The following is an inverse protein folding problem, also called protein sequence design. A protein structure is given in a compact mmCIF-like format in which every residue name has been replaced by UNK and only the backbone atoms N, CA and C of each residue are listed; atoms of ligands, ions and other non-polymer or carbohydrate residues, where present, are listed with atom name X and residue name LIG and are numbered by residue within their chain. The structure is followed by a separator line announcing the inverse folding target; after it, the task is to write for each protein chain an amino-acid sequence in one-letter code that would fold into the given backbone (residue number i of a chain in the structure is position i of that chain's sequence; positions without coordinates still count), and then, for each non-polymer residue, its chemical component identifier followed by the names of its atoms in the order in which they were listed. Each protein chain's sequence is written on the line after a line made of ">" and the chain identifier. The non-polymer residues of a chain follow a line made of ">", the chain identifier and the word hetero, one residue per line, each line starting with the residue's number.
data_IF_035373491887
#
_entry.id   IF_035373491887
#
_cell.length_a   1.000
_cell.length_b   1.000
_cell.length_c   1.000
_cell.angle_alpha   90.00
_cell.angle_beta   90.00
_cell.angle_gamma   90.00
#
_symmetry.space_group_name_H-M   'P 1'
#
loop_
_entity.id
_entity.type
_entity.pdbx_description
1 polymer ?
#
# COMPACT_ATOMS: atom_id res chain seq x y z
N UNK A 1 -6.98 -22.37 1.37
CA UNK A 1 -6.85 -20.99 0.78
C UNK A 1 -8.07 -22.02 -1.00
N UNK A 2 -9.25 -21.26 -0.93
CA UNK A 2 -9.67 -21.93 -1.90
C UNK A 2 -10.40 -19.41 -2.03
N UNK A 3 -10.71 -19.94 -3.47
CA UNK A 3 -10.09 -18.47 -4.06
C UNK A 3 -11.04 -17.49 -3.41
N UNK A 4 -10.22 -16.27 -3.48
CA UNK A 4 -10.79 -14.86 -3.59
C UNK A 4 -10.85 -15.12 -5.34
N UNK A 5 -11.61 -14.58 -6.05
CA UNK A 5 -11.52 -14.32 -7.48
C UNK A 5 -10.45 -13.13 -7.40
N UNK A 6 -9.03 -13.52 -7.50
CA UNK A 6 -7.91 -12.97 -7.56
C UNK A 6 -7.21 -13.06 -9.13
N UNK A 7 -8.06 -11.74 -9.64
CA UNK A 7 -7.37 -11.22 -11.23
C UNK A 7 -6.18 -11.82 -11.24
N UNK A 8 -5.51 -12.27 -12.48
CA UNK A 8 -4.00 -13.12 -12.47
C UNK A 8 -3.67 -12.00 -12.68
N UNK A 9 -3.82 -10.34 -12.99
CA UNK A 9 -2.97 -9.44 -12.86
C UNK A 9 -2.62 -8.90 -11.36
N UNK A 10 -3.85 -8.96 -10.43
CA UNK A 10 -3.31 -8.65 -8.95
C UNK A 10 -2.14 -10.19 -8.14
N UNK A 11 -2.20 -11.00 -9.08
CA UNK A 11 -0.92 -11.83 -7.88
C UNK A 11 -0.06 -11.73 -7.47
N UNK A 12 0.74 -10.84 -8.41
CA UNK A 12 2.31 -10.46 -7.55
C UNK A 12 2.00 -9.56 -6.39
N UNK A 13 0.84 -8.12 -6.64
CA UNK A 13 0.38 -7.61 -4.98
C UNK A 13 -0.25 -8.22 -4.25
N UNK A 14 -0.18 -9.46 -4.15
CA UNK A 14 -1.06 -10.33 -2.88
C UNK A 14 0.15 -10.83 -2.54
N UNK A 15 1.11 -11.28 -3.47
CA UNK A 15 2.12 -12.09 -2.98
C UNK A 15 3.21 -10.71 -2.16
N UNK A 16 3.38 -9.42 -2.81
CA UNK A 16 4.36 -8.22 -1.59
C UNK A 16 3.08 -8.18 -0.91
N UNK A 17 1.57 -7.65 -0.38
CA UNK A 17 1.20 -7.97 0.53
C UNK A 17 1.70 -8.53 1.72
N UNK A 18 1.57 -10.25 1.34
CA UNK A 18 1.75 -11.31 1.97
C UNK A 18 3.17 -11.00 2.71
N UNK A 19 4.28 -10.82 2.01
CA UNK A 19 5.97 -10.74 2.13
C UNK A 19 6.01 -9.49 3.26
N UNK A 20 5.42 -8.51 3.00
CA UNK A 20 5.42 -7.29 4.15
C UNK A 20 5.26 -7.50 5.06
N UNK A 21 3.84 -8.09 5.43
CA UNK A 21 3.09 -8.66 6.58
C UNK A 21 3.95 -9.27 6.87
N UNK A 22 4.68 -10.05 6.92
CA UNK A 22 5.72 -11.41 7.47
C UNK A 22 6.94 -10.91 7.63
N UNK A 23 7.19 -9.52 6.86
CA UNK A 23 8.13 -8.85 7.64
C UNK A 23 8.16 -7.89 8.78
N UNK A 24 6.95 -7.50 8.73
CA UNK A 24 6.65 -6.36 9.65
C UNK A 24 6.26 -7.67 10.62
N UNK A 25 5.61 -8.79 10.83
CA UNK A 25 5.72 -9.73 11.48
C UNK A 25 7.01 -10.42 12.18
N UNK A 26 7.97 -10.40 11.80
CA UNK A 26 9.46 -10.67 12.17
C UNK A 26 9.95 -9.29 13.29
N UNK A 27 9.72 -8.19 12.39
CA UNK A 27 10.33 -6.91 13.80
C UNK A 27 9.01 -6.88 14.68
N UNK A 28 8.06 -7.25 14.46
CA UNK A 28 7.18 -7.32 15.85
C UNK A 28 7.61 -7.83 16.73
N UNK A 29 7.94 -9.72 16.18
CA UNK A 29 7.89 -10.88 16.96
C UNK A 29 9.63 -9.99 17.82
N UNK A 30 10.67 -9.15 16.68
CA UNK A 30 11.87 -9.27 17.43
C UNK A 30 11.73 -8.41 18.29
N UNK A 31 11.32 -7.20 18.17
CA UNK A 31 11.30 -6.25 19.11
C UNK A 31 10.40 -5.84 20.35
N UNK A 32 8.98 -6.35 20.30
CA UNK A 32 8.08 -6.81 21.01
C UNK A 32 8.01 -7.91 21.62
N UNK A 33 8.21 -8.89 21.11
CA UNK A 33 8.11 -10.41 22.10
C UNK A 33 7.05 -11.09 21.30
N UNK A 34 6.83 -12.11 21.26
CA UNK A 34 6.17 -13.19 20.94
C UNK A 34 4.52 -12.90 21.18
N UNK A 35 4.03 -12.55 22.43
CA UNK A 35 2.58 -12.36 23.06
C UNK A 35 2.39 -10.90 22.39
N UNK A 36 3.07 -10.29 21.96
CA UNK A 36 2.74 -8.68 20.86
C UNK A 36 1.82 -9.54 19.26
N UNK A 37 2.96 -10.20 19.42
CA UNK A 37 2.96 -10.79 17.59
C UNK A 37 1.88 -11.86 17.64
N UNK A 38 1.63 -12.47 18.25
CA UNK A 38 0.40 -13.58 18.64
C UNK A 38 -0.92 -12.44 18.43
N UNK A 39 -1.07 -11.45 19.51
CA UNK A 39 -2.00 -10.42 19.37
C UNK A 39 -2.34 -10.21 17.74
N UNK A 40 -1.69 -9.50 17.61
CA UNK A 40 -1.51 -8.97 15.90
C UNK A 40 -2.16 -9.58 15.06
N UNK A 41 -1.89 -11.07 15.38
CA UNK A 41 -1.76 -12.00 14.02
C UNK A 41 -3.40 -12.61 14.25
N UNK A 42 -4.02 -12.57 15.67
CA UNK A 42 -4.69 -13.20 16.16
C UNK A 42 -6.20 -12.44 15.30
N UNK A 43 -5.94 -11.17 15.59
CA UNK A 43 -6.71 -9.90 15.25
C UNK A 43 -7.14 -9.98 14.00
N UNK A 44 -6.01 -10.12 13.22
CA UNK A 44 -5.52 -10.17 11.86
C UNK A 44 -6.27 -11.37 11.18
N UNK A 45 -6.17 -12.43 11.73
CA UNK A 45 -7.25 -14.07 11.36
C UNK A 45 -8.32 -13.48 11.40
N UNK A 46 -9.02 -12.97 12.51
CA UNK A 46 -10.05 -13.01 12.94
C UNK A 46 -10.84 -11.49 12.42
N UNK A 47 -10.16 -10.26 11.46
CA UNK A 47 -10.71 -9.49 10.71
C UNK A 47 -10.63 -10.31 9.39
N UNK A 48 -10.40 -10.95 8.64
CA UNK A 48 -10.13 -11.52 7.57
C UNK A 48 -11.26 -12.57 7.08
N UNK A 49 -11.70 -13.57 8.72
CA UNK A 49 -12.70 -14.84 8.38
C UNK A 49 -13.82 -14.08 8.72
N UNK A 50 -14.02 -12.53 9.57
CA UNK A 50 -15.34 -11.97 9.27
C UNK A 50 -15.44 -11.57 8.21
N UNK A 51 -14.59 -10.45 7.29
CA UNK A 51 -14.80 -10.43 5.95
C UNK A 51 -15.63 -11.34 5.12
N UNK A 52 -14.68 -12.67 5.36
CA UNK A 52 -15.15 -13.65 4.46
C UNK A 52 -16.42 -14.76 4.64
N UNK A 53 -16.69 -14.57 5.75
CA UNK A 53 -18.36 -15.06 6.51
C UNK A 53 -19.17 -14.18 7.07
N UNK A 54 -19.93 -13.88 6.57
CA UNK A 54 -21.31 -13.06 7.36
C UNK A 54 -21.63 -13.42 8.38
N UNK A 55 -20.88 -14.49 9.35
CA UNK A 55 -21.66 -15.05 10.52
C UNK A 55 -21.62 -14.00 11.66
N UNK A 56 -23.09 -14.48 11.88
CA UNK A 56 -23.57 -13.98 13.03
C UNK A 56 -22.86 -14.26 14.13
N UNK A 57 -21.94 -13.14 15.09
CA UNK A 57 -20.93 -13.63 15.90
C UNK A 57 -19.09 -13.50 15.63
N UNK A 58 -18.97 -12.91 14.36
CA UNK A 58 -17.58 -12.56 14.32
C UNK A 58 -17.29 -10.95 14.19
N UNK A 59 -18.02 -10.65 14.69
CA UNK A 59 -17.74 -9.26 15.02
C UNK A 59 -17.58 -9.46 16.76
N UNK A 60 -18.91 -9.75 17.47
CA UNK A 60 -18.38 -9.91 18.85
C UNK A 60 -17.32 -10.25 19.59
N UNK A 61 -16.63 -11.54 18.53
CA UNK A 61 -15.59 -12.25 18.67
C UNK A 61 -14.58 -11.48 18.52
N UNK A 62 -14.29 -11.03 17.94
CA UNK A 62 -12.85 -9.80 17.17
C UNK A 62 -13.17 -8.79 18.41
N UNK A 63 -14.13 -8.05 18.79
CA UNK A 63 -14.25 -7.34 19.69
C UNK A 63 -13.99 -7.70 20.87
N UNK A 64 -14.37 -9.07 21.62
CA UNK A 64 -14.12 -9.70 22.94
C UNK A 64 -12.45 -9.58 22.94
N UNK A 65 -11.97 -10.35 22.07
CA UNK A 65 -10.29 -10.21 21.93
C UNK A 65 -9.98 -8.89 22.01
N UNK A 66 -10.12 -7.60 21.45
CA UNK A 66 -9.56 -6.42 21.59
C UNK A 66 -10.27 -6.21 22.91
N UNK A 67 -11.37 -6.35 23.68
CA UNK A 67 -11.39 -5.50 24.76
C UNK A 67 -10.41 -6.23 25.91
N UNK A 68 -9.85 -7.52 25.76
CA UNK A 68 -8.96 -8.33 26.31
C UNK A 68 -7.31 -7.53 26.26
N UNK A 69 -6.95 -6.92 25.41
CA UNK A 69 -5.87 -6.85 25.05
C UNK A 69 -5.32 -5.44 26.44
N UNK A 70 -4.11 -6.24 27.43
CA UNK A 70 -3.53 -5.25 28.07
C UNK A 70 -3.60 -3.41 27.26
N UNK A 71 -3.63 -2.99 28.27
CA UNK A 71 -3.66 -1.20 27.72
C UNK A 71 -1.65 -0.98 27.59
N UNK A 72 -1.32 -1.96 28.38
CA UNK A 72 0.55 -1.13 27.52
C UNK A 72 0.52 -2.05 26.58
N UNK A 73 0.04 -2.80 25.83
CA UNK A 73 0.37 -3.60 24.52
C UNK A 73 -0.82 -3.02 23.15
N UNK A 74 -2.02 -2.38 23.83
CA UNK A 74 -2.97 -2.22 22.71
C UNK A 74 -2.33 -0.69 21.74
N UNK A 75 -1.57 0.04 22.58
CA UNK A 75 -1.05 0.91 21.81
C UNK A 75 0.09 0.28 20.77
N UNK A 76 0.94 -0.95 20.76
CA UNK A 76 1.47 -1.60 19.96
C UNK A 76 0.98 -2.51 18.77
N UNK A 77 -0.31 -2.32 19.26
CA UNK A 77 -0.79 -3.47 18.40
C UNK A 77 -1.53 -2.59 17.32
N UNK A 78 -1.77 -1.17 17.64
CA UNK A 78 -2.81 -0.51 16.66
C UNK A 78 -1.90 0.41 15.98
N UNK A 79 -0.39 0.18 16.62
CA UNK A 79 0.74 0.51 15.35
C UNK A 79 1.18 -0.36 14.48
N UNK A 80 0.93 -1.25 14.66
CA UNK A 80 0.95 -2.73 13.71
C UNK A 80 0.09 -2.25 12.59
N UNK A 81 -1.17 -2.87 12.68
CA UNK A 81 -1.94 -2.29 12.07
C UNK A 81 -1.86 -1.05 10.73
N UNK A 82 -1.52 -0.15 11.55
CA UNK A 82 -1.00 1.53 10.77
C UNK A 82 -0.27 1.27 10.19
N UNK A 83 1.28 0.64 10.13
CA UNK A 83 1.83 0.40 9.61
C UNK A 83 1.67 -1.07 8.32
N UNK A 84 0.72 -2.23 8.66
CA UNK A 84 0.24 -2.86 8.04
C UNK A 84 -0.24 -1.96 6.71
N UNK A 85 -1.42 -0.96 7.04
CA UNK A 85 -1.76 -0.51 6.05
C UNK A 85 -1.02 0.67 5.49
N UNK A 86 -0.13 1.03 6.17
CA UNK A 86 1.24 1.88 5.29
C UNK A 86 1.84 0.91 4.22
N UNK A 87 2.11 -0.04 4.93
CA UNK A 87 2.53 -1.13 3.68
C UNK A 87 1.86 -1.74 2.89
N UNK A 88 0.51 -1.99 2.64
CA UNK A 88 -0.03 -2.38 1.85
C UNK A 88 -0.74 -1.32 0.68
N UNK A 89 -0.41 0.16 1.52
CA UNK A 89 -0.39 1.45 0.31
C UNK A 89 0.16 1.00 -0.36
N UNK A 90 1.53 0.73 0.34
CA UNK A 90 3.05 1.10 -0.65
C UNK A 90 3.00 -0.41 -1.57
N UNK A 91 2.57 -1.07 -1.52
CA UNK A 91 2.43 -2.42 -2.72
C UNK A 91 1.76 -1.82 -3.84
N UNK A 92 0.82 -1.72 -3.11
CA UNK A 92 -0.77 -0.95 -4.42
C UNK A 92 -0.13 -0.36 -5.21
N UNK A 93 0.53 0.89 -4.74
CA UNK A 93 1.19 1.91 -5.56
C UNK A 93 2.37 1.17 -6.60
N UNK A 94 3.54 0.65 -5.73
CA UNK A 94 4.30 0.05 -6.87
C UNK A 94 3.47 -0.82 -7.47
N UNK A 95 3.13 -1.82 -7.46
CA UNK A 95 2.14 -2.50 -8.67
C UNK A 95 1.40 -1.75 -9.71
N UNK A 96 0.67 -0.47 -9.07
CA UNK A 96 -0.15 0.23 -10.42
C UNK A 96 0.60 1.05 -11.45
N UNK A 97 2.34 0.80 -10.58
CA UNK A 97 3.61 1.18 -11.69
C UNK A 97 4.10 0.64 -12.34
N UNK A 98 3.49 -1.08 -11.89
CA UNK A 98 4.33 -2.57 -12.47
C UNK A 98 3.14 -2.49 -13.45
N UNK A 99 2.00 -2.37 -13.73
CA UNK A 99 0.63 -2.23 -14.66
C UNK A 99 0.81 -1.48 -15.36
N UNK A 100 1.42 -0.24 -15.33
CA UNK A 100 1.29 1.23 -16.14
C UNK A 100 2.40 0.58 -16.94
N UNK A 101 3.54 -0.26 -16.25
CA UNK A 101 4.94 -0.57 -17.23
C UNK A 101 4.49 -1.77 -18.57
N UNK A 102 3.95 -2.48 -18.05
CA UNK A 102 3.46 -3.77 -18.62
C UNK A 102 2.29 -3.26 -19.23
N UNK A 103 1.61 -2.06 -19.45
CA UNK A 103 0.89 -1.89 -20.33
C UNK A 103 1.39 -1.29 -21.69
N UNK A 104 1.99 -0.85 -21.11
CA UNK A 104 2.86 0.10 -22.24
C UNK A 104 3.95 -1.13 -23.35
N UNK A 105 4.12 -1.92 -22.92
CA UNK A 105 5.12 -3.31 -23.55
C UNK A 105 4.12 -3.68 -23.99
N UNK A 106 2.49 -4.06 -23.88
CA UNK A 106 1.51 -4.56 -24.37
C UNK A 106 1.60 -4.76 -26.27
N UNK A 107 1.48 -5.68 -27.15
CA UNK A 107 1.88 -5.27 -28.63
C UNK A 107 0.19 -5.13 -29.17
N UNK A 108 -0.49 -5.45 -28.22
CA UNK A 108 -1.81 -4.80 -28.27
C UNK A 108 -2.37 -3.50 -28.56
N UNK A 109 -1.75 -2.86 -29.59
CA UNK A 109 -1.64 -1.13 -29.49
C UNK A 109 -2.88 -0.66 -28.81
N UNK A 110 -4.13 -1.28 -28.29
CA UNK A 110 -4.84 -0.29 -27.62
C UNK A 110 -4.57 0.56 -26.93
N UNK A 111 -5.01 1.73 -26.76
CA UNK A 111 -4.64 2.76 -25.85
C UNK A 111 -5.48 2.64 -24.58
N UNK A 112 -5.03 2.48 -23.32
CA UNK A 112 -5.43 2.56 -21.87
C UNK A 112 -6.44 3.46 -21.86
N UNK A 113 -7.68 2.99 -21.42
CA UNK A 113 -9.09 3.85 -20.79
C UNK A 113 -8.46 5.49 -20.26
N UNK A 114 -8.81 6.11 -20.53
CA UNK A 114 -8.47 7.66 -19.79
C UNK A 114 -7.08 7.76 -19.76
N UNK A 115 -5.94 7.24 -20.96
CA UNK A 115 -5.20 7.80 -21.59
C UNK A 115 -5.19 8.94 -22.29
N UNK A 116 -3.85 9.56 -22.36
CA UNK A 116 -3.86 10.32 -23.74
C UNK A 116 -4.57 9.90 -24.90
N UNK A 117 -3.73 9.15 -25.35
CA UNK A 117 -3.42 8.67 -26.41
C UNK A 117 -5.51 7.41 -26.64
N UNK A 118 -5.98 7.35 -25.80
CA UNK A 118 -7.46 6.74 -25.83
C UNK A 118 -8.62 8.10 -25.58
N UNK A 119 -8.25 9.18 -24.97
CA UNK A 119 -8.56 10.64 -25.15
C UNK A 119 -8.57 11.06 -26.50
N UNK A 120 -7.26 11.10 -27.32
CA UNK A 120 -7.21 11.54 -28.62
C UNK A 120 -8.08 10.87 -29.54
N UNK A 121 -7.97 9.04 -29.34
CA UNK A 121 -8.76 8.89 -30.35
C UNK A 121 -10.06 8.80 -30.08
N UNK A 122 -10.79 8.86 -28.62
CA UNK A 122 -12.30 8.87 -28.47
C UNK A 122 -12.71 10.36 -29.02
N UNK A 123 -11.80 11.34 -29.20
CA UNK A 123 -12.13 12.64 -29.93
C UNK A 123 -12.06 12.88 -31.38
N UNK A 124 -10.74 12.14 -32.16
CA UNK A 124 -11.24 11.62 -32.90
C UNK A 124 -12.52 10.71 -33.80
N UNK A 125 -13.03 9.44 -33.31
CA UNK A 125 -13.69 8.87 -33.01
C UNK A 125 -14.80 9.83 -33.31
N UNK A 126 -15.28 11.22 -32.35
CA UNK A 126 -16.21 12.13 -32.29
C UNK A 126 -16.30 13.22 -33.81
N UNK A 127 -15.37 12.64 -34.50
CA UNK A 127 -15.30 13.72 -35.77
C UNK A 127 -14.54 15.29 -35.46
N UNK A 128 -13.87 14.99 -34.03
CA UNK A 128 -12.70 16.31 -34.06
C UNK A 128 -11.01 16.05 -34.70
N UNK A 129 -10.96 17.45 -35.13
CA UNK A 129 -9.75 17.88 -36.08
C UNK A 129 -8.78 18.12 -35.45
N UNK A 130 -7.70 17.69 -36.32
CA UNK A 130 -5.99 17.41 -34.87
C UNK A 130 -6.41 19.17 -34.74
N UNK A 131 -6.09 19.86 -35.36
CA UNK A 131 -6.63 21.78 -34.94
C UNK A 131 -7.34 22.44 -34.01
N UNK A 132 -8.40 21.21 -33.56
CA UNK A 132 -9.30 22.05 -32.96
C UNK A 132 -8.86 21.17 -31.30
N UNK A 133 -8.41 19.85 -31.31
CA UNK A 133 -7.78 19.22 -30.39
C UNK A 133 -6.47 19.84 -29.47
N UNK A 134 -5.87 20.60 -30.98
CA UNK A 134 -4.34 21.13 -30.41
C UNK A 134 -4.87 22.62 -29.87
N UNK A 135 -5.81 23.21 -30.38
CA UNK A 135 -5.97 24.82 -29.44
C UNK A 135 -6.98 24.31 -28.11
N UNK A 136 -7.29 23.44 -28.08
CA UNK A 136 -8.13 23.10 -27.06
C UNK A 136 -6.62 22.97 -25.82
N UNK A 137 -5.90 22.25 -25.93
CA UNK A 137 -4.63 21.25 -25.03
C UNK A 137 -4.06 22.76 -25.11
N UNK A 138 -3.81 23.41 -26.05
CA UNK A 138 -3.10 24.93 -25.47
C UNK A 138 -3.53 25.68 -24.94
N UNK A 139 -5.19 26.08 -24.69
CA UNK A 139 -5.49 26.72 -23.66
C UNK A 139 -5.83 25.89 -21.96
N UNK A 140 -5.51 24.76 -22.47
CA UNK A 140 -6.02 23.97 -21.36
C UNK A 140 -4.82 24.04 -20.10
N UNK A 141 -5.44 24.43 -19.00
CA UNK A 141 -4.77 24.97 -17.68
C UNK A 141 -5.16 24.00 -16.55
N UNK A 142 -4.12 23.16 -15.60
CA UNK A 142 -4.37 22.18 -14.68
C UNK A 142 -3.74 22.89 -13.38
N UNK A 143 -4.43 23.56 -12.56
CA UNK A 143 -3.58 23.44 -11.46
C UNK A 143 -3.80 22.68 -10.00
N UNK A 144 -2.81 22.03 -9.59
CA UNK A 144 -3.14 21.26 -8.71
C UNK A 144 -2.90 22.56 -6.90
N UNK A 145 -4.04 22.44 -6.49
CA UNK A 145 -4.09 22.98 -5.05
C UNK A 145 -3.95 22.21 -4.05
N UNK A 146 -2.76 22.53 -3.35
CA UNK A 146 -2.45 21.46 -1.91
C UNK A 146 -3.00 22.36 -0.90
N UNK A 147 -4.28 21.54 -0.49
CA UNK A 147 -4.50 21.72 1.06
C UNK A 147 -3.87 21.31 1.62
N UNK A 148 -4.06 21.64 2.95
CA UNK A 148 -3.89 20.85 4.35
C UNK A 148 -4.31 19.95 4.60
N UNK A 149 -4.31 18.93 4.84
CA UNK A 149 -5.07 18.04 5.86
C UNK A 149 -5.27 17.80 6.99
N UNK A 150 -6.62 17.51 7.43
CA UNK A 150 -6.28 18.28 8.76
C UNK A 150 -6.17 17.20 9.68
N UNK A 151 -5.89 15.57 9.38
CA UNK A 151 -4.90 14.72 10.25
C UNK A 151 -4.43 14.08 9.56
N UNK A 152 -3.65 14.73 8.26
CA UNK A 152 -2.12 13.89 8.21
C UNK A 152 -1.22 14.92 7.81
N UNK A 153 -0.59 15.72 9.07
CA UNK A 153 0.77 16.20 8.73
C UNK A 153 1.83 14.83 8.60
N UNK A 154 1.66 14.30 7.58
CA UNK A 154 2.68 12.98 7.68
C UNK A 154 4.12 13.32 7.75
N UNK A 155 4.94 12.86 8.76
CA UNK A 155 6.27 13.34 9.34
C UNK A 155 6.88 12.76 7.55
N UNK A 156 7.84 14.17 7.21
CA UNK A 156 8.39 13.88 6.21
C UNK A 156 9.62 11.89 6.23
N UNK A 157 10.12 12.23 7.13
CA UNK A 157 10.49 10.72 7.73
C UNK A 157 9.55 9.37 6.98
N UNK A 158 8.32 9.57 7.47
CA UNK A 158 7.77 8.45 7.31
C UNK A 158 7.31 8.44 5.32
N UNK A 159 7.43 9.56 4.71
CA UNK A 159 7.13 9.10 3.47
C UNK A 159 8.66 8.99 2.74
N UNK A 160 9.61 9.14 3.35
CA UNK A 160 10.93 8.87 2.86
C UNK A 160 11.17 7.13 3.35
N UNK A 161 11.13 6.59 4.49
CA UNK A 161 10.77 5.39 4.65
C UNK A 161 10.20 4.40 3.92
N UNK A 162 8.72 5.25 3.67
CA UNK A 162 7.67 4.88 2.19
C UNK A 162 8.71 4.26 0.74
N UNK A 163 8.98 6.32 0.57
CA UNK A 163 9.73 5.52 -0.72
C UNK A 163 10.51 5.08 -0.82
N UNK A 164 11.41 4.33 0.71
CA UNK A 164 12.87 3.52 0.45
C UNK A 164 12.06 1.80 0.39
N UNK A 165 11.21 1.91 0.66
CA UNK A 165 10.48 0.44 0.88
C UNK A 165 10.44 0.08 -0.33
N UNK A 166 9.47 1.38 -1.24
CA UNK A 166 8.72 1.39 -2.47
C UNK A 166 10.28 0.91 -3.74
N UNK A 167 10.99 1.74 -3.61
CA UNK A 167 12.05 1.57 -4.31
C UNK A 167 12.97 0.16 -4.14
N UNK A 168 12.77 -0.27 -3.00
CA UNK A 168 13.40 -1.56 -2.72
C UNK A 168 12.80 -2.93 -2.96
N UNK A 169 11.50 -2.79 -3.43
CA UNK A 169 10.59 -3.49 -4.02
C UNK A 169 10.68 -3.89 -5.12
N UNK A 170 10.77 -2.60 -6.23
CA UNK A 170 11.25 -2.89 -7.28
C UNK A 170 12.32 -2.82 -8.05
N UNK A 171 12.77 -3.36 -7.25
CA UNK A 171 14.44 -3.52 -7.19
C UNK A 171 15.01 -5.33 -7.13
N UNK A 172 13.76 -6.01 -6.70
CA UNK A 172 13.32 -6.97 -6.08
C UNK A 172 13.07 -8.02 -7.52
N UNK A 173 12.44 -7.52 -8.06
CA UNK A 173 12.04 -7.95 -9.85
C UNK A 173 12.83 -8.34 -10.60
N UNK A 174 13.53 -7.56 -10.17
CA UNK A 174 14.86 -7.78 -11.39
C UNK A 174 16.73 -8.31 -11.30
N UNK A 175 16.07 -8.76 -9.47
CA UNK A 175 17.38 -9.14 -8.90
C UNK A 175 17.68 -10.56 -8.77
N UNK A 176 18.78 -11.06 -8.62
CA UNK A 176 18.94 -12.62 -8.50
C UNK A 176 18.77 -12.96 -7.32
N UNK A 177 19.30 -14.40 -7.26
CA UNK A 177 18.89 -14.76 -5.54
C UNK A 177 19.69 -14.20 -4.24
N UNK A 178 20.78 -13.79 -4.69
CA UNK A 178 21.60 -12.99 -3.89
C UNK A 178 20.94 -11.49 -3.86
N UNK A 179 20.56 -10.76 -4.30
CA UNK A 179 20.31 -9.76 -3.98
C UNK A 179 18.92 -9.78 -3.67
N UNK A 180 17.97 -10.70 -3.76
CA UNK A 180 16.65 -10.65 -3.40
C UNK A 180 16.93 -10.86 -1.83
N UNK A 181 18.11 -11.38 -1.28
CA UNK A 181 18.24 -11.50 0.30
C UNK A 181 18.70 -10.36 0.93
N UNK A 182 19.72 -9.31 -0.03
CA UNK A 182 19.78 -8.23 0.01
C UNK A 182 18.49 -7.31 -0.07
N UNK A 183 17.65 -7.49 -0.51
CA UNK A 183 16.40 -6.57 -0.94
C UNK A 183 15.43 -6.45 0.17
N UNK A 184 15.30 -7.76 0.86
CA UNK A 184 14.89 -8.31 2.08
C UNK A 184 15.30 -7.94 3.47
N UNK A 185 16.41 -7.90 3.57
CA UNK A 185 17.24 -7.26 4.50
C UNK A 185 17.38 -6.03 4.10
N UNK A 186 16.98 -5.22 3.59
CA UNK A 186 17.23 -3.66 3.74
C UNK A 186 15.61 -3.48 4.11
N UNK A 187 14.82 -4.08 3.19
CA UNK A 187 12.93 -3.97 3.27
C UNK A 187 12.38 -3.79 4.88
N UNK A 188 13.56 -5.01 5.70
CA UNK A 188 12.74 -5.48 7.25
C UNK A 188 13.92 -4.50 8.17
N UNK A 189 15.04 -3.71 7.45
CA UNK A 189 15.42 -2.71 8.46
C UNK A 189 14.44 -1.65 8.00
N UNK A 190 14.24 -1.10 6.55
CA UNK A 190 13.41 -0.05 6.67
C UNK A 190 12.12 -0.25 7.61
N UNK A 191 11.29 -1.34 7.63
CA UNK A 191 10.28 -1.45 8.69
C UNK A 191 10.55 -1.50 9.56
N UNK A 192 11.56 -2.15 10.01
CA UNK A 192 11.95 -1.64 11.74
C UNK A 192 11.83 0.07 12.04
N UNK A 193 12.46 0.70 10.96
CA UNK A 193 12.62 2.35 10.98
C UNK A 193 10.98 2.85 11.57
N UNK A 194 10.57 2.07 10.49
CA UNK A 194 8.95 2.66 10.53
C UNK A 194 8.50 2.50 11.90
N UNK A 195 9.03 1.12 12.33
CA UNK A 195 8.73 0.83 13.73
C UNK A 195 9.07 1.50 14.87
N UNK A 196 10.25 2.16 14.81
CA UNK A 196 10.83 2.79 15.73
C UNK A 196 10.20 5.02 15.44
N UNK A 197 9.85 5.09 14.29
CA UNK A 197 9.39 5.98 14.10
C UNK A 197 7.87 6.65 14.62
N UNK A 198 7.75 7.39 15.77
CA UNK A 198 6.88 7.89 16.28
C UNK A 198 6.33 8.47 14.71
N UNK A 199 4.71 7.89 14.55
CA UNK A 199 3.84 8.56 13.74
C UNK A 199 2.90 9.43 14.13
N UNK A 200 2.78 9.70 15.58
CA UNK A 200 1.90 10.76 16.78
C UNK A 200 2.52 11.80 16.63
N UNK A 201 2.24 13.00 16.24
CA UNK A 201 2.72 14.40 17.19
C UNK A 201 2.51 14.37 17.97
N UNK A 202 2.76 14.40 19.26
CA UNK A 202 2.48 14.65 20.49
C UNK A 202 1.46 16.10 20.44
N UNK A 203 2.31 16.62 19.64
CA UNK A 203 1.80 18.30 19.79
C UNK A 203 1.27 19.02 18.60
N UNK A 204 0.67 19.77 18.67
CA UNK A 204 -0.15 20.60 17.75
C UNK A 204 0.59 21.45 16.77
N UNK A 205 1.07 21.15 15.65
CA UNK A 205 1.92 21.77 14.78
C UNK A 205 1.28 23.73 14.66
N UNK A 206 2.37 24.10 15.31
CA UNK A 206 2.50 25.63 15.44
C UNK A 206 2.24 26.12 13.63
N UNK A 207 1.32 26.99 13.38
CA UNK A 207 1.31 27.87 12.12
C UNK A 207 1.99 28.78 12.35
#
# INVERSE_FOLDING_TARGET
>A
MSSLDIRPEDQPLYADIRWLAGLLGRVVQRLEGDECFRTVETLRVLSRDRRREASDGGFEKLMAEVEAIPLERIGKVARAFSLLFLLINTAEQVHRVRRRAAYWERSDKKPQPASPRWAFGQLKARGKSPSEVRELVERMEVRPVLTAHPTEATRRTILQLQARVARALRKRDTGTESQRTRVEQAIEGEIELLWLTDEVRRDRPSV
#
